data_IF_230158506756
#
_entry.id   IF_230158506756
#
_cell.length_a   1.000
_cell.length_b   1.000
_cell.length_c   1.000
_cell.angle_alpha   90.00
_cell.angle_beta   90.00
_cell.angle_gamma   90.00
#
_symmetry.space_group_name_H-M   'P 1'
#
loop_
_entity.id
_entity.type
_entity.pdbx_description
1 polymer ?
#
# COMPACT_ATOMS: atom_id res chain seq x y z
N UNK A 1 7.00 10.74 15.72
CA UNK A 1 8.42 10.88 15.48
C UNK A 1 9.17 10.43 16.41
N UNK A 2 10.24 10.24 16.21
CA UNK A 2 10.75 10.66 17.57
C UNK A 2 11.05 12.10 18.21
N UNK A 3 10.79 11.77 19.88
CA UNK A 3 10.72 12.83 20.48
C UNK A 3 12.27 13.52 20.75
N UNK A 4 13.02 14.78 21.35
CA UNK A 4 13.62 15.15 21.79
C UNK A 4 14.65 13.60 22.48
N UNK A 5 14.29 13.07 22.57
CA UNK A 5 15.21 11.56 22.97
C UNK A 5 15.01 10.13 22.19
N UNK A 6 16.16 10.03 21.72
CA UNK A 6 16.22 9.12 20.33
C UNK A 6 15.79 7.75 21.35
N UNK A 7 15.80 7.28 22.65
CA UNK A 7 15.39 6.45 23.33
C UNK A 7 14.01 6.27 23.79
N UNK A 8 13.50 7.32 23.98
CA UNK A 8 12.93 8.02 24.40
C UNK A 8 11.23 7.30 23.31
N UNK A 9 10.04 7.02 24.09
CA UNK A 9 9.34 6.35 23.82
C UNK A 9 8.18 7.75 22.41
N UNK A 10 8.51 6.46 21.35
CA UNK A 10 7.69 7.20 19.91
C UNK A 10 6.10 7.74 20.41
N UNK A 11 6.04 8.94 19.98
CA UNK A 11 4.65 9.68 20.14
C UNK A 11 4.41 10.13 19.28
N UNK A 12 3.39 8.74 18.06
CA UNK A 12 3.28 8.47 16.94
C UNK A 12 1.39 9.13 17.50
N UNK A 13 1.06 10.29 17.35
CA UNK A 13 -0.55 10.61 17.09
C UNK A 13 -0.87 10.13 15.38
N UNK A 14 -2.17 9.46 15.54
CA UNK A 14 -3.18 9.05 14.81
C UNK A 14 -4.10 9.50 14.77
N UNK A 15 -4.92 10.23 13.53
CA UNK A 15 -6.49 10.84 13.58
C UNK A 15 -6.77 9.68 12.57
N UNK A 16 -8.27 9.20 12.55
CA UNK A 16 -8.83 8.43 11.79
C UNK A 16 -10.30 9.07 11.67
N UNK A 17 -10.63 9.35 10.60
CA UNK A 17 -12.07 9.68 10.44
C UNK A 17 -12.51 8.67 9.51
N UNK A 18 -13.92 8.46 9.60
CA UNK A 18 -14.88 7.08 8.98
C UNK A 18 -16.40 7.92 8.49
N UNK A 19 -16.48 7.86 7.30
CA UNK A 19 -18.12 8.43 6.77
C UNK A 19 -18.51 7.34 6.53
N UNK A 20 -19.73 7.14 6.61
CA UNK A 20 -20.93 6.43 6.01
C UNK A 20 -21.58 7.19 5.09
N UNK A 21 -20.82 6.70 4.08
CA UNK A 21 -21.85 7.05 2.44
C UNK A 21 -23.07 7.18 2.65
N UNK A 22 -23.88 6.25 3.28
CA UNK A 22 -25.64 5.96 2.65
C UNK A 22 -26.18 7.21 3.72
N UNK A 23 -25.31 8.20 4.83
CA UNK A 23 -25.57 9.20 5.15
C UNK A 23 -25.76 10.26 4.84
N UNK A 24 -25.10 10.57 3.86
CA UNK A 24 -25.09 11.19 2.78
C UNK A 24 -25.82 11.06 1.30
N UNK A 25 -25.80 10.09 0.77
CA UNK A 25 -26.29 9.91 -0.11
C UNK A 25 -26.14 7.99 -0.77
N UNK A 26 -27.14 7.79 -2.18
CA UNK A 26 -27.16 6.30 -2.21
C UNK A 26 -25.56 5.84 -2.78
N UNK A 27 -25.33 4.74 -2.01
CA UNK A 27 -23.97 4.50 -2.29
C UNK A 27 -23.55 3.52 -3.64
N UNK A 28 -24.36 3.38 -4.40
CA UNK A 28 -24.37 2.77 -5.79
C UNK A 28 -24.14 3.68 -6.79
N UNK A 29 -25.15 4.81 -6.48
CA UNK A 29 -24.70 6.18 -7.39
C UNK A 29 -23.50 6.72 -6.98
N UNK A 30 -22.82 7.14 -5.65
CA UNK A 30 -21.65 7.40 -5.59
C UNK A 30 -20.93 6.50 -5.93
N UNK A 31 -20.39 5.37 -6.16
CA UNK A 31 -19.45 4.38 -6.70
C UNK A 31 -19.20 4.58 -8.27
N UNK A 32 -20.55 4.84 -8.87
CA UNK A 32 -20.54 5.09 -10.24
C UNK A 32 -20.17 6.28 -10.61
N UNK A 33 -20.21 7.42 -9.50
CA UNK A 33 -19.36 8.41 -9.52
C UNK A 33 -18.10 8.35 -10.20
N UNK A 34 -17.59 7.97 -8.62
CA UNK A 34 -16.30 7.40 -8.62
C UNK A 34 -15.37 6.69 -9.54
N UNK A 35 -16.20 6.00 -10.04
CA UNK A 35 -15.66 5.21 -11.19
C UNK A 35 -15.59 6.31 -12.48
N UNK A 36 -16.42 7.22 -12.75
CA UNK A 36 -16.33 7.79 -14.00
C UNK A 36 -15.41 8.73 -14.03
N UNK A 37 -15.24 9.32 -12.63
CA UNK A 37 -14.27 10.53 -11.93
C UNK A 37 -12.80 9.89 -12.56
N UNK A 38 -12.84 8.98 -11.95
CA UNK A 38 -11.08 8.06 -11.87
C UNK A 38 -11.07 7.39 -13.85
N UNK A 39 -11.98 7.22 -14.65
CA UNK A 39 -11.85 7.51 -15.58
C UNK A 39 -11.72 8.61 -16.81
N UNK A 40 -12.27 9.25 -15.86
CA UNK A 40 -11.97 11.05 -16.91
C UNK A 40 -10.55 11.56 -16.24
N UNK A 41 -10.00 11.07 -15.03
CA UNK A 41 -8.66 11.51 -14.79
C UNK A 41 -7.80 10.67 -15.68
N UNK A 42 -7.94 9.49 -15.85
CA UNK A 42 -6.94 8.44 -16.83
C UNK A 42 -7.46 8.84 -18.16
N UNK A 43 -8.51 9.48 -18.81
CA UNK A 43 -8.31 10.30 -20.03
C UNK A 43 -7.49 11.48 -20.34
N UNK A 44 -7.11 12.03 -19.08
CA UNK A 44 -6.38 13.46 -19.57
C UNK A 44 -4.55 13.19 -20.31
N UNK A 45 -4.58 14.08 -20.95
CA UNK A 45 -3.38 14.28 -21.74
C UNK A 45 -2.09 14.03 -20.54
N UNK A 46 -1.42 13.19 -21.05
CA UNK A 46 -0.25 13.03 -20.47
C UNK A 46 0.66 14.15 -20.27
N UNK A 47 1.21 14.44 -19.12
CA UNK A 47 2.69 15.62 -19.28
C UNK A 47 3.74 15.22 -20.24
N UNK A 48 4.48 16.08 -20.79
CA UNK A 48 5.51 15.57 -21.77
C UNK A 48 6.21 14.78 -20.74
N UNK A 49 6.96 13.69 -21.45
CA UNK A 49 7.97 12.80 -20.67
C UNK A 49 6.93 11.76 -20.37
N UNK A 50 5.90 11.68 -19.57
CA UNK A 50 4.92 10.82 -18.98
C UNK A 50 3.89 10.02 -20.13
N UNK A 51 3.68 8.58 -19.71
CA UNK A 51 2.98 7.63 -20.82
C UNK A 51 1.42 8.12 -20.55
N UNK A 52 0.98 7.92 -19.46
CA UNK A 52 -0.42 8.43 -18.70
C UNK A 52 -1.05 8.79 -17.68
N UNK A 53 -1.90 8.73 -16.87
CA UNK A 53 -2.07 9.57 -15.93
C UNK A 53 -2.45 8.17 -14.94
N UNK A 54 -2.29 8.32 -13.70
CA UNK A 54 -3.01 7.14 -12.17
C UNK A 54 -4.25 7.75 -11.99
N UNK A 55 -4.48 7.32 -11.30
CA UNK A 55 -5.55 7.74 -10.11
C UNK A 55 -4.94 7.28 -8.90
N UNK A 56 -5.50 7.92 -7.82
CA UNK A 56 -4.37 7.67 -6.50
C UNK A 56 -5.28 5.52 -6.04
N UNK A 57 -3.82 5.06 -5.71
CA UNK A 57 -4.14 3.26 -5.54
C UNK A 57 -4.05 2.93 -6.67
N UNK A 58 -4.04 3.47 -8.00
CA UNK A 58 -4.25 1.99 -8.85
C UNK A 58 -2.63 1.53 -8.98
N UNK A 59 -1.62 2.20 -8.97
CA UNK A 59 0.23 1.56 -9.28
C UNK A 59 0.12 0.66 -7.85
N UNK A 60 -0.46 1.02 -6.78
CA UNK A 60 -0.19 -0.37 -5.82
C UNK A 60 -1.65 -1.06 -6.02
N UNK A 61 -2.31 -1.07 -6.80
CA UNK A 61 -3.04 -2.56 -7.09
C UNK A 61 -2.80 -3.20 -8.08
N UNK A 62 -1.66 -2.45 -9.04
CA UNK A 62 -1.55 -3.23 -9.88
C UNK A 62 -0.55 -3.66 -9.53
N UNK A 63 0.55 -3.45 -8.59
CA UNK A 63 1.46 -4.12 -7.76
C UNK A 63 1.34 -5.20 -7.33
N UNK A 64 -0.15 -4.93 -6.85
CA UNK A 64 -0.35 -6.08 -5.57
C UNK A 64 -1.28 -7.29 -6.35
N UNK A 65 -1.49 -7.00 -7.41
CA UNK A 65 -2.34 -7.91 -8.30
C UNK A 65 -0.67 -9.14 -8.47
N UNK A 66 0.14 -8.06 -9.26
CA UNK A 66 1.39 -8.95 -9.83
C UNK A 66 2.17 -9.59 -8.60
N UNK A 67 2.52 -8.81 -7.57
CA UNK A 67 2.96 -9.56 -6.39
C UNK A 67 1.76 -10.50 -5.86
N UNK A 68 1.07 -10.71 -6.02
CA UNK A 68 0.07 -11.94 -5.46
C UNK A 68 0.03 -13.21 -6.47
N UNK A 69 0.66 -13.13 -8.09
CA UNK A 69 0.36 -13.41 -8.62
C UNK A 69 2.03 -14.54 -9.21
N UNK A 70 2.87 -13.38 -8.51
CA UNK A 70 4.35 -13.78 -9.02
C UNK A 70 5.24 -13.50 -7.85
N UNK A 71 4.84 -13.42 -6.78
CA UNK A 71 5.72 -13.22 -5.26
C UNK A 71 6.31 -11.91 -5.21
N UNK A 72 6.63 -11.33 -4.21
CA UNK A 72 6.99 -10.49 -3.44
C UNK A 72 8.56 -10.49 -3.56
N UNK A 73 9.12 -9.58 -4.10
CA UNK A 73 10.64 -9.28 -4.48
C UNK A 73 11.66 -8.93 -2.99
N UNK A 74 12.32 -9.41 -2.64
CA UNK A 74 12.99 -9.38 -1.45
C UNK A 74 14.18 -9.79 -1.68
N UNK A 75 15.01 -8.33 -1.37
CA UNK A 75 16.59 -8.42 -1.43
C UNK A 75 17.41 -9.59 -0.67
N UNK A 76 18.49 -9.68 -1.18
CA UNK A 76 19.29 -10.90 0.04
C UNK A 76 19.41 -10.42 1.17
N UNK A 77 19.66 -9.48 1.27
CA UNK A 77 20.00 -8.50 2.44
C UNK A 77 19.38 -8.68 3.59
N UNK A 78 17.68 -8.35 2.89
CA UNK A 78 16.56 -8.63 3.83
C UNK A 78 16.11 -9.82 4.23
N UNK A 79 16.55 -11.02 3.43
CA UNK A 79 16.02 -12.13 3.33
C UNK A 79 17.45 -12.53 4.42
N UNK A 80 18.49 -12.30 4.35
CA UNK A 80 19.42 -12.58 5.84
C UNK A 80 19.25 -11.68 6.83
N UNK A 81 18.61 -11.07 7.26
CA UNK A 81 18.09 -10.55 8.36
C UNK A 81 16.91 -10.93 8.98
N UNK A 82 15.66 -11.58 8.10
CA UNK A 82 15.24 -12.48 8.16
C UNK A 82 15.40 -13.80 9.00
N UNK A 83 16.23 -14.27 8.42
CA UNK A 83 16.39 -15.72 8.69
C UNK A 83 17.60 -15.60 9.77
N UNK A 84 18.83 -14.33 10.02
CA UNK A 84 18.83 -14.32 11.64
C UNK A 84 17.93 -13.92 12.66
N UNK A 85 16.89 -13.22 12.15
CA UNK A 85 15.78 -13.24 13.13
C UNK A 85 14.75 -14.34 13.57
N UNK A 86 14.89 -15.16 12.52
CA UNK A 86 14.50 -16.45 12.68
C UNK A 86 15.48 -17.37 13.69
N UNK A 87 16.41 -17.64 13.35
CA UNK A 87 17.38 -18.18 14.02
C UNK A 87 17.54 -17.61 15.57
N UNK A 88 17.28 -16.22 15.82
CA UNK A 88 17.46 -15.77 16.92
C UNK A 88 16.24 -16.33 18.07
N UNK A 89 15.29 -16.17 17.39
CA UNK A 89 13.73 -16.76 17.91
C UNK A 89 13.48 -17.94 18.52
N UNK A 90 14.37 -18.45 17.25
CA UNK A 90 13.79 -19.91 17.30
C UNK A 90 12.94 -20.39 16.61
N UNK A 91 12.25 -19.51 15.27
CA UNK A 91 10.77 -20.00 14.32
C UNK A 91 11.66 -20.08 13.45
N UNK A 92 10.78 -21.43 12.79
CA UNK A 92 10.97 -21.94 11.65
C UNK A 92 11.22 -21.03 10.48
N UNK A 93 12.16 -21.31 9.96
CA UNK A 93 12.42 -20.62 8.59
C UNK A 93 11.74 -20.39 7.34
N UNK A 94 11.13 -19.91 6.55
CA UNK A 94 10.13 -19.61 5.61
C UNK A 94 10.60 -20.85 4.89
N UNK A 95 11.46 -20.49 4.49
CA UNK A 95 12.81 -21.35 2.74
C UNK A 95 11.69 -23.14 2.85
N UNK A 96 11.24 -23.21 3.95
CA UNK A 96 10.29 -24.87 3.90
C UNK A 96 9.16 -25.17 3.06
N UNK A 97 8.66 -24.00 2.45
CA UNK A 97 6.94 -23.81 1.87
C UNK A 97 7.62 -23.24 0.08
N UNK A 98 7.99 -24.40 -0.07
CA UNK A 98 8.05 -24.87 -1.75
C UNK A 98 7.20 -25.39 -2.00
#
# INVERSE_FOLDING_TARGET
GFGHDPSGRHNDGCFIAVFNLAAFRDVVDFKKEVKEFAQYLKSSEPATGFKEVFYPGELEHLRELDQRANGIFVEESTWDTLESLAAKYKVEPIMNLS
#
